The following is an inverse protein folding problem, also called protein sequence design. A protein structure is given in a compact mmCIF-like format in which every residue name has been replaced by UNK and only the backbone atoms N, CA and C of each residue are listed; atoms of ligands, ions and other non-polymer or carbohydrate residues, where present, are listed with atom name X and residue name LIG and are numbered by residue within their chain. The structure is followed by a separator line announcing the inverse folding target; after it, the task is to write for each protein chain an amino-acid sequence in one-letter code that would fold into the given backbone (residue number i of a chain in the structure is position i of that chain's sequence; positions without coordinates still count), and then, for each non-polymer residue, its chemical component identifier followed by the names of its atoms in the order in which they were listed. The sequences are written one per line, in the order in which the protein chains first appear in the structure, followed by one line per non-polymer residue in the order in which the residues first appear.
data_IF_540998926269
#
_entry.id   IF_540998926269
#
_cell.length_a   1.000
_cell.length_b   1.000
_cell.length_c   1.000
_cell.angle_alpha   90.00
_cell.angle_beta   90.00
_cell.angle_gamma   90.00
#
_symmetry.space_group_name_H-M   'P 1'
#
loop_
_entity.id
_entity.type
_entity.pdbx_description
1 polymer ?
#
# COMPACT_ATOMS: atom_id res chain seq x y z
N UNK A 1 14.11 -7.15 0.19
CA UNK A 1 13.85 -7.39 -0.87
C UNK A 1 12.63 -6.53 -1.24
N UNK A 2 11.37 -5.86 -0.60
CA UNK A 2 10.86 -5.23 -1.33
C UNK A 2 10.59 -3.69 -1.53
N UNK A 3 11.92 -3.09 -0.52
CA UNK A 3 12.45 -1.76 -1.07
C UNK A 3 12.90 -1.63 -2.58
N UNK A 4 13.81 -3.27 -2.76
CA UNK A 4 14.36 -2.97 -4.54
C UNK A 4 13.33 -3.41 -5.14
N UNK A 5 11.68 -3.82 -4.98
CA UNK A 5 10.80 -4.00 -6.06
C UNK A 5 10.34 -2.57 -5.93
N UNK A 6 9.92 -1.96 -4.87
CA UNK A 6 9.44 -0.53 -4.88
C UNK A 6 10.01 0.14 -5.54
N UNK A 7 11.46 0.16 -6.31
CA UNK A 7 12.10 1.14 -7.49
C UNK A 7 11.88 0.38 -9.18
N UNK A 8 11.09 -0.59 -8.91
CA UNK A 8 10.90 -1.33 -9.94
C UNK A 8 9.32 -0.52 -10.13
N UNK A 9 9.24 0.70 -10.64
CA UNK A 9 8.40 1.27 -11.32
C UNK A 9 7.55 1.28 -12.61
N UNK A 10 6.36 0.75 -13.02
CA UNK A 10 5.82 0.41 -14.04
C UNK A 10 5.60 1.52 -14.47
N UNK A 11 4.41 2.71 -13.65
CA UNK A 11 3.85 3.71 -14.19
C UNK A 11 3.94 4.75 -12.59
N UNK A 12 4.52 5.69 -12.86
CA UNK A 12 4.73 6.79 -11.83
C UNK A 12 3.33 8.00 -11.92
N UNK A 13 2.67 8.08 -11.18
CA UNK A 13 1.26 9.22 -10.95
C UNK A 13 2.14 10.79 -10.93
N UNK A 14 1.16 12.14 -10.97
CA UNK A 14 2.41 13.38 -11.00
C UNK A 14 2.03 13.92 -9.82
N UNK A 15 1.34 13.84 -9.02
CA UNK A 15 0.94 14.37 -7.97
C UNK A 15 1.53 13.14 -6.67
N UNK A 16 2.29 11.82 -7.26
CA UNK A 16 2.51 10.56 -5.98
C UNK A 16 1.64 9.60 -6.60
N UNK A 17 2.30 8.47 -5.97
CA UNK A 17 1.41 7.39 -6.42
C UNK A 17 2.34 6.35 -7.29
N UNK A 18 2.32 5.59 -7.63
CA UNK A 18 3.30 4.05 -8.54
C UNK A 18 2.73 3.39 -8.18
N UNK A 19 2.56 2.46 -9.65
CA UNK A 19 1.98 1.03 -10.12
C UNK A 19 3.43 0.43 -9.76
N UNK A 20 4.16 -0.72 -9.10
CA UNK A 20 5.18 -1.24 -8.45
C UNK A 20 4.90 -2.45 -8.43
N UNK A 21 6.16 -3.43 -9.15
CA UNK A 21 6.44 -4.83 -9.25
C UNK A 21 6.31 -5.58 -8.02
N UNK A 22 4.85 -5.55 -7.63
CA UNK A 22 4.34 -6.78 -6.33
C UNK A 22 5.57 -5.79 -4.91
N UNK A 23 5.49 -5.16 -4.63
CA UNK A 23 6.84 -4.86 -3.61
C UNK A 23 5.97 -4.96 -2.26
N UNK A 24 4.46 -4.93 -2.05
CA UNK A 24 4.34 -5.87 -0.58
C UNK A 24 4.23 -7.52 -0.61
N UNK A 25 4.42 -8.17 -1.94
CA UNK A 25 4.81 -9.43 -1.53
C UNK A 25 5.72 -10.19 -0.60
N UNK A 26 6.88 -9.75 -0.86
CA UNK A 26 7.73 -10.17 0.65
C UNK A 26 7.37 -9.95 1.55
N UNK A 27 6.58 -8.99 2.23
CA UNK A 27 6.71 -8.34 3.11
C UNK A 27 5.12 -8.95 3.99
N UNK A 28 4.39 -9.55 2.56
CA UNK A 28 3.42 -10.35 2.82
C UNK A 28 3.60 -11.71 3.44
N UNK A 29 4.61 -12.20 2.90
CA UNK A 29 5.37 -13.66 3.03
C UNK A 29 6.04 -13.77 4.37
N UNK A 30 6.47 -12.60 4.47
CA UNK A 30 7.56 -12.53 5.69
C UNK A 30 6.26 -12.53 6.76
N UNK A 31 5.42 -11.55 6.91
CA UNK A 31 4.77 -11.54 7.78
C UNK A 31 3.59 -12.98 8.07
N UNK A 32 2.78 -13.61 6.80
CA UNK A 32 2.27 -14.97 7.14
C UNK A 32 3.14 -15.53 7.69
N UNK A 33 4.49 -15.77 7.36
CA UNK A 33 5.43 -16.73 8.06
C UNK A 33 5.39 -16.69 9.54
N UNK A 34 5.85 -15.44 10.34
CA UNK A 34 6.80 -15.47 10.83
C UNK A 34 5.20 -14.74 12.42
N UNK A 35 4.45 -14.28 11.35
CA UNK A 35 3.45 -13.65 12.70
C UNK A 35 3.30 -11.87 12.43
N UNK A 36 2.35 -11.60 13.56
CA UNK A 36 1.84 -10.13 13.21
C UNK A 36 2.79 -9.44 13.91
N UNK A 37 3.71 -9.70 14.59
CA UNK A 37 4.76 -8.77 15.02
C UNK A 37 5.93 -8.46 14.54
N UNK A 38 6.11 -9.76 14.05
CA UNK A 38 7.57 -9.24 13.17
C UNK A 38 6.80 -8.76 11.72
N UNK A 39 5.89 -8.94 11.28
CA UNK A 39 4.96 -8.62 10.38
C UNK A 39 4.99 -7.34 10.34
N UNK A 40 4.33 -6.19 11.60
CA UNK A 40 4.16 -4.98 12.07
C UNK A 40 5.91 -4.34 11.69
N UNK A 41 6.60 -5.22 12.40
CA UNK A 41 8.00 -4.68 12.69
C UNK A 41 8.99 -4.01 11.20
N UNK A 42 8.65 -5.26 10.31
CA UNK A 42 9.28 -5.43 9.28
C UNK A 42 8.28 -4.24 8.20
N UNK A 43 7.18 -4.36 8.21
CA UNK A 43 6.44 -2.72 7.68
C UNK A 43 6.45 -1.69 7.71
N UNK A 44 6.74 -1.51 9.32
CA UNK A 44 7.43 -0.52 9.85
C UNK A 44 8.96 -0.04 9.44
N UNK A 45 9.66 -0.58 9.17
CA UNK A 45 10.94 -0.43 8.61
C UNK A 45 10.63 -0.33 7.27
N UNK A 46 10.20 -0.52 6.55
CA UNK A 46 9.89 -0.84 4.77
C UNK A 46 9.22 0.56 5.11
N UNK A 47 7.74 0.51 5.67
CA UNK A 47 7.55 2.32 5.76
C UNK A 47 8.40 3.83 5.58
N UNK A 48 9.34 3.72 6.89
CA UNK A 48 10.37 4.63 7.30
C UNK A 48 10.70 4.61 6.06
N UNK A 49 11.85 3.68 5.66
CA UNK A 49 12.82 3.71 4.71
C UNK A 49 11.86 3.93 3.68
N UNK A 50 11.02 3.83 2.70
CA UNK A 50 10.25 4.63 1.91
C UNK A 50 9.66 5.97 1.95
N UNK A 51 9.52 6.39 3.39
CA UNK A 51 9.15 7.90 3.02
C UNK A 51 10.60 8.62 2.61
N UNK A 52 12.05 7.76 3.47
CA UNK A 52 13.02 8.75 2.95
C UNK A 52 13.57 8.26 1.78
N UNK A 53 12.99 7.40 1.14
CA UNK A 53 13.22 7.70 -0.51
C UNK A 53 12.66 7.70 -1.40
N UNK A 54 11.51 8.24 -0.65
CA UNK A 54 10.23 8.65 -2.02
C UNK A 54 9.43 9.69 -1.90
N UNK A 55 9.33 10.00 -0.45
CA UNK A 55 8.26 11.52 -0.37
C UNK A 55 8.88 12.71 -0.17
N UNK A 56 7.85 13.25 -1.43
CA UNK A 56 7.57 14.12 -2.18
C UNK A 56 7.22 15.59 -1.23
N UNK A 57 8.39 16.60 -1.30
CA UNK A 57 7.58 17.62 -0.48
C UNK A 57 7.18 18.81 -1.35
N UNK A 58 6.29 18.90 -0.66
CA UNK A 58 4.99 20.39 -1.40
C UNK A 58 5.40 21.40 -0.25
N UNK A 59 5.56 22.71 -1.10
CA UNK A 59 5.87 23.70 -0.78
C UNK A 59 4.87 24.57 0.25
N UNK A 60 3.80 24.13 -0.15
CA UNK A 60 2.31 24.92 -0.23
C UNK A 60 1.77 24.42 2.00
N UNK A 61 2.53 23.30 2.10
CA UNK A 61 1.64 22.92 3.33
C UNK A 61 2.76 22.48 4.10
N UNK A 62 1.86 22.86 5.73
CA UNK A 62 2.46 23.22 6.93
C UNK A 62 3.02 21.81 7.39
N UNK A 63 4.09 21.18 8.61
CA UNK A 63 4.89 20.09 9.47
C UNK A 63 3.66 19.32 9.39
N UNK A 64 2.32 19.97 10.50
CA UNK A 64 1.26 18.96 11.03
C UNK A 64 0.93 17.89 9.72
N UNK A 65 0.55 18.71 8.28
CA UNK A 65 -0.48 17.92 7.18
C UNK A 65 0.85 17.40 6.74
N UNK A 66 2.19 17.28 6.77
CA UNK A 66 3.53 16.21 6.43
C UNK A 66 3.79 15.18 7.35
N UNK A 67 3.42 15.23 8.82
CA UNK A 67 3.24 14.24 9.65
C UNK A 67 1.89 13.03 9.37
N UNK A 68 0.37 13.89 8.93
CA UNK A 68 -0.58 12.94 8.69
C UNK A 68 -0.20 12.38 7.58
N UNK A 69 0.11 12.77 6.47
CA UNK A 69 0.04 12.52 4.87
C UNK A 69 0.95 10.97 5.00
N UNK A 70 2.15 11.38 5.97
CA UNK A 70 2.96 9.99 5.79
C UNK A 70 2.53 9.15 6.76
N UNK A 71 1.95 9.29 8.08
CA UNK A 71 1.03 8.25 8.86
C UNK A 71 0.23 7.84 7.85
N UNK A 72 -1.12 8.42 7.14
CA UNK A 72 -1.84 7.90 6.16
C UNK A 72 -1.78 7.34 5.02
N UNK A 73 -0.36 7.37 4.28
CA UNK A 73 -0.19 7.19 2.89
C UNK A 73 0.40 6.30 2.92
N UNK A 74 2.03 6.43 4.06
CA UNK A 74 2.69 5.58 4.26
C UNK A 74 3.18 4.69 5.63
N UNK A 75 2.40 4.72 6.71
CA UNK A 75 2.71 4.18 7.84
C UNK A 75 1.38 3.24 8.19
N UNK A 76 0.04 3.92 7.66
CA UNK A 76 -1.07 3.10 8.37
C UNK A 76 -1.10 1.93 7.09
N UNK A 77 -1.63 2.05 6.21
CA UNK A 77 -1.53 0.77 5.33
C UNK A 77 -0.83 -0.41 5.78
N UNK A 78 0.75 -0.32 5.77
CA UNK A 78 1.75 -1.08 5.91
C UNK A 78 1.72 -1.79 7.31
N UNK A 79 1.30 -1.08 8.34
CA UNK A 79 0.88 -1.36 9.45
C UNK A 79 -0.62 -2.42 9.14
N UNK A 80 -1.46 -2.52 8.95
CA UNK A 80 -2.50 -2.98 8.20
C UNK A 80 -1.68 -4.04 7.32
N UNK A 81 -1.15 -4.15 6.64
CA UNK A 81 -0.33 -5.11 6.03
C UNK A 81 0.01 -6.08 6.67
N UNK A 82 0.80 -5.86 7.50
CA UNK A 82 1.79 -6.50 8.81
C UNK A 82 0.40 -7.67 9.33
N UNK A 83 -0.72 -6.89 10.57
CA UNK A 83 -1.31 -7.72 10.75
C UNK A 83 -2.40 -8.55 10.20
N UNK A 84 -2.77 -7.78 8.66
CA UNK A 84 -3.86 -9.15 8.02
C UNK A 84 -2.77 -10.53 7.75
N UNK A 85 -1.54 -10.12 6.94
CA UNK A 85 -1.06 -11.54 6.61
C UNK A 85 -0.40 -12.17 7.77
N UNK A 86 -0.57 -11.36 9.46
CA UNK A 86 0.36 -11.91 10.50
C UNK A 86 -0.65 -12.34 10.97
N UNK A 87 -2.44 -12.70 11.29
CA UNK A 87 -3.18 -13.11 11.47
C UNK A 87 -3.32 -14.89 11.12
N UNK A 88 -3.17 -15.87 11.80
CA UNK A 88 -3.39 -17.45 11.32
C UNK A 88 -4.48 -17.21 10.95
N UNK A 89 -4.90 -17.66 10.06
CA UNK A 89 -6.24 -18.39 9.08
C UNK A 89 -6.71 -19.54 9.23
N UNK A 90 -7.72 -19.67 9.32
CA UNK A 90 -8.39 -21.28 9.93
C UNK A 90 -7.82 -22.31 8.51
N UNK A 91 -6.95 -23.02 8.59
CA UNK A 91 -6.39 -24.50 8.01
C UNK A 91 -7.64 -25.04 6.74
N UNK A 92 -8.93 -24.49 7.03
CA UNK A 92 -9.71 -24.97 6.18
C UNK A 92 -10.32 -24.14 4.44
N UNK A 93 -9.20 -23.12 4.45
CA UNK A 93 -9.05 -22.25 3.40
C UNK A 93 -7.94 -22.43 2.75
N UNK A 94 -8.08 -22.98 1.26
CA UNK A 94 -7.10 -22.92 0.26
C UNK A 94 -5.93 -21.58 0.78
N UNK A 95 -4.75 -21.93 0.62
CA UNK A 95 -3.78 -20.65 0.62
C UNK A 95 -3.50 -19.97 -0.68
N UNK A 96 -3.87 -20.06 -1.39
CA UNK A 96 -4.35 -19.52 -2.77
C UNK A 96 -5.08 -18.18 -2.59
N UNK A 97 -6.41 -18.62 -1.99
CA UNK A 97 -7.69 -18.09 -1.63
C UNK A 97 -6.99 -16.88 -0.21
N UNK A 98 -7.02 -17.66 0.27
CA UNK A 98 -6.14 -16.84 1.73
C UNK A 98 -5.61 -15.77 1.19
N UNK A 99 -4.87 -16.13 0.44
CA UNK A 99 -3.02 -14.92 0.00
C UNK A 99 -4.25 -13.58 -0.99
N UNK A 100 -5.20 -13.80 -1.67
CA UNK A 100 -5.81 -12.97 -2.83
C UNK A 100 -7.01 -12.59 -2.01
N UNK A 101 -8.05 -13.10 -0.80
CA UNK A 101 -8.30 -12.45 -0.25
C UNK A 101 -8.05 -11.25 1.11
N UNK A 102 -7.19 -11.39 1.89
CA UNK A 102 -5.80 -10.60 2.64
C UNK A 102 -5.13 -9.36 1.60
N UNK A 103 -4.98 -10.11 0.53
CA UNK A 103 -4.41 -8.92 -0.70
C UNK A 103 -5.57 -8.01 -1.41
N UNK A 104 -6.92 -8.58 -1.11
CA UNK A 104 -7.93 -7.43 -1.49
C UNK A 104 -8.22 -6.59 -0.60
N UNK A 105 -8.50 -7.20 0.74
CA UNK A 105 -8.68 -6.78 2.01
C UNK A 105 -7.59 -5.21 2.29
N UNK A 106 -6.04 -5.62 1.87
CA UNK A 106 -5.25 -4.74 2.05
C UNK A 106 -5.47 -3.42 1.28
N UNK A 107 -5.46 -3.93 -0.06
CA UNK A 107 -5.89 -2.54 -1.15
C UNK A 107 -6.91 -1.44 -0.92
N UNK A 108 -8.21 -2.70 -0.34
CA UNK A 108 -8.99 -2.01 0.17
C UNK A 108 -9.15 -0.34 1.08
N UNK A 109 -8.46 -1.14 2.00
CA UNK A 109 -7.72 -0.17 3.36
C UNK A 109 -6.58 0.92 2.66
N UNK A 110 -5.90 0.27 1.42
CA UNK A 110 -4.78 1.19 1.30
C UNK A 110 -6.10 2.39 0.31
N UNK A 111 -6.72 2.38 -0.42
CA UNK A 111 -7.52 3.36 -0.68
C UNK A 111 -8.39 4.29 -0.10
N UNK A 112 -8.52 3.56 0.76
CA UNK A 112 -9.69 3.98 2.36
C UNK A 112 -8.45 5.64 2.41
N UNK A 113 -7.70 5.18 3.27
CA UNK A 113 -6.21 5.83 4.00
C UNK A 113 -5.46 6.99 2.66
N UNK A 114 -5.59 6.84 1.81
CA UNK A 114 -5.49 7.80 0.63
C UNK A 114 -6.00 8.37 0.12
N UNK A 115 -7.27 8.10 0.11
CA UNK A 115 -8.19 8.56 -0.11
C UNK A 115 -8.25 9.85 0.88
N UNK A 116 -8.46 9.64 1.72
CA UNK A 116 -8.79 10.31 3.20
C UNK A 116 -7.36 11.77 3.15
N UNK A 117 -6.40 11.26 3.28
CA UNK A 117 -5.51 11.35 2.65
C UNK A 117 -4.94 12.88 1.82
N UNK A 118 -5.99 12.48 0.61
CA UNK A 118 -6.03 12.96 -0.68
C UNK A 118 -6.64 14.50 -0.74
N UNK A 119 -7.43 14.14 -0.07
CA UNK A 119 -9.24 14.75 0.06
C UNK A 119 -8.54 15.96 1.24
N UNK A 120 -8.30 15.91 2.38
CA UNK A 120 -7.59 16.57 3.38
C UNK A 120 -6.56 17.33 3.10
N UNK A 121 -5.14 16.97 2.42
CA UNK A 121 -4.23 17.69 2.57
C UNK A 121 -3.83 18.02 1.15
N UNK A 122 -4.34 17.36 -0.25
CA UNK A 122 -4.09 18.01 -1.45
C UNK A 122 -5.08 18.75 -1.76
N UNK A 123 -6.11 19.35 -1.61
CA UNK A 123 -7.33 20.05 -1.99
C UNK A 123 -6.64 20.85 -2.76
N UNK A 124 -5.61 21.82 -2.72
CA UNK A 124 -5.06 23.25 -3.15
C UNK A 124 -4.63 22.76 -4.57
N UNK A 125 -4.64 21.31 -5.06
CA UNK A 125 -4.43 20.65 -6.29
C UNK A 125 -5.31 19.98 -6.90
N UNK A 126 -6.38 19.97 -6.62
CA UNK A 126 -7.27 19.31 -7.35
C UNK A 126 -8.35 20.15 -7.64
N UNK A 127 -8.14 20.24 -9.31
CA UNK A 127 -8.60 21.11 -10.17
C UNK A 127 -10.09 21.02 -10.93
N UNK A 128 -10.38 19.44 -10.66
CA UNK A 128 -10.96 18.83 -12.06
C UNK A 128 -12.34 18.56 -11.49
N UNK A 129 -12.73 18.42 -10.45
CA UNK A 129 -13.93 17.64 -9.91
C UNK A 129 -14.73 18.74 -8.87
N UNK A 130 -15.51 19.28 -8.60
CA UNK A 130 -16.52 20.10 -7.80
C UNK A 130 -16.52 19.22 -6.48
N UNK A 131 -16.01 17.64 -6.29
CA UNK A 131 -16.29 16.92 -5.12
C UNK A 131 -14.96 16.24 -4.94
N UNK A 132 -13.75 17.17 -4.34
CA UNK A 132 -12.67 16.63 -3.65
C UNK A 132 -12.64 15.14 -3.26
N UNK A 133 -13.70 15.09 -2.46
CA UNK A 133 -13.68 13.00 -1.73
C UNK A 133 -13.52 12.02 -2.96
N UNK A 134 -14.81 12.34 -4.23
CA UNK A 134 -14.55 11.69 -5.83
C UNK A 134 -13.20 11.91 -6.24
N UNK A 135 -12.67 13.12 -6.71
CA UNK A 135 -11.36 13.10 -6.94
C UNK A 135 -10.35 12.51 -6.43
N UNK A 136 -10.22 12.85 -5.51
CA UNK A 136 -9.24 11.99 -4.87
C UNK A 136 -8.93 10.52 -4.42
N UNK A 137 -10.87 9.85 -4.49
CA UNK A 137 -10.71 8.22 -4.70
C UNK A 137 -10.95 7.57 -5.92
N UNK A 138 -10.83 8.41 -7.13
CA UNK A 138 -10.82 7.83 -8.82
C UNK A 138 -9.55 8.08 -8.67
N UNK A 139 -8.60 9.04 -8.44
CA UNK A 139 -6.75 9.44 -8.84
C UNK A 139 -6.54 8.31 -8.05
N UNK A 140 -7.06 7.93 -6.43
CA UNK A 140 -6.06 6.60 -6.12
C UNK A 140 -6.58 5.50 -6.46
N UNK A 141 -7.66 5.29 -7.19
CA UNK A 141 -8.28 3.95 -8.22
C UNK A 141 -6.83 3.73 -9.39
N UNK A 142 -6.72 4.22 -10.09
CA UNK A 142 -5.96 4.99 -11.30
C UNK A 142 -4.87 3.72 -11.29
N UNK A 143 -3.98 3.73 -9.98
CA UNK A 143 -2.46 3.70 -10.20
C UNK A 143 -2.88 1.88 -8.45
N UNK A 144 -3.67 2.34 -7.57
CA UNK A 144 -4.24 1.28 -7.20
C UNK A 144 -4.59 0.03 -7.58
N UNK A 145 -5.63 -0.09 -8.01
CA UNK A 145 -6.49 -0.90 -9.27
C UNK A 145 -5.54 -1.56 -10.10
N UNK A 146 -3.90 -0.90 -11.24
CA UNK A 146 -3.60 -1.80 -11.88
C UNK A 146 -2.54 -2.61 -10.64
N UNK A 147 -1.61 -2.00 -9.20
CA UNK A 147 -1.07 -2.83 -8.16
C UNK A 147 -1.54 -3.69 -7.70
N UNK A 148 -2.93 -4.03 -7.58
CA UNK A 148 -3.39 -5.21 -7.07
C UNK A 148 -3.31 -6.39 -7.99
N UNK A 149 -3.80 -5.90 -9.42
CA UNK A 149 -3.54 -6.99 -10.29
C UNK A 149 -2.63 -7.31 -10.45
N UNK A 150 -1.70 -6.37 -10.49
CA UNK A 150 -0.31 -6.94 -10.67
C UNK A 150 0.19 -8.00 -9.39
N UNK A 151 -0.02 -7.30 -8.13
CA UNK A 151 0.40 -8.14 -7.50
C UNK A 151 -0.46 -9.96 -6.90
N UNK A 152 -1.63 -9.85 -7.66
CA UNK A 152 -2.45 -11.13 -7.60
C UNK A 152 -1.88 -12.06 -8.92
N UNK A 153 -1.18 -11.55 -9.49
CA UNK A 153 -0.41 -11.93 -10.96
C UNK A 153 0.57 -12.81 -10.39
N UNK A 154 1.85 -11.98 -9.53
CA UNK A 154 2.64 -12.45 -9.16
C UNK A 154 2.50 -13.48 -8.17
N UNK A 155 1.44 -13.33 -7.04
CA UNK A 155 1.15 -13.81 -5.91
C UNK A 155 1.07 -15.90 -6.71
N UNK A 156 0.16 -15.76 -7.55
CA UNK A 156 -0.73 -16.89 -8.10
C UNK A 156 0.63 -17.98 -8.80
N UNK A 157 1.98 -17.18 -8.99
CA UNK A 157 2.74 -17.59 -9.48
C UNK A 157 3.91 -18.01 -8.79
N UNK A 158 3.95 -17.49 -7.67
CA UNK A 158 5.29 -17.79 -6.50
C UNK A 158 4.35 -18.62 -5.57
N UNK A 159 2.86 -18.68 -5.13
CA UNK A 159 2.16 -19.13 -4.10
C UNK A 159 2.48 -20.83 -4.45
N UNK A 160 2.38 -21.20 -5.76
CA UNK A 160 2.63 -22.86 -6.08
C UNK A 160 4.09 -23.15 -5.33
N UNK A 161 5.57 -22.36 -5.02
CA UNK A 161 7.04 -22.92 -4.48
C UNK A 161 6.91 -22.51 -2.94
N UNK A 162 6.08 -22.22 -2.36
CA UNK A 162 5.62 -21.31 -1.24
C UNK A 162 4.99 -22.39 -0.37
N UNK A 163 3.50 -22.94 -0.93
CA UNK A 163 3.04 -24.30 -0.38
C UNK A 163 3.64 -25.58 0.03
#
# INVERSE_FOLDING_TARGET
MSIVLSKIIIFKMPFGGSISFGRIIPLAILSHNQGILSGISACLLYSFINVFLGFKIFPTQNLISYIFVIFLDYILPYIFLGIIFGIKFSKKINLKTNYYIRTTIFFIFKIIFSTISGAVFWNDYLFFLDNIYIYSFLYNLIYILPELSVTIVIFNNIISYIA
#
